data_IF_813443157200
#
_entry.id   IF_813443157200
#
_cell.length_a   1.000
_cell.length_b   1.000
_cell.length_c   1.000
_cell.angle_alpha   90.00
_cell.angle_beta   90.00
_cell.angle_gamma   90.00
#
_symmetry.space_group_name_H-M   'P 1'
#
loop_
_entity.id
_entity.type
_entity.pdbx_description
1 polymer ?
#
# COMPACT_ATOMS: atom_id res chain seq x y z
N UNK A 1 6.24 37.67 -20.68
CA UNK A 1 7.57 37.51 -21.55
C UNK A 1 7.69 36.23 -21.32
N UNK A 2 6.84 35.19 -21.57
CA UNK A 2 7.78 34.54 -23.23
C UNK A 2 8.27 33.61 -22.40
N UNK A 3 8.57 31.73 -22.43
CA UNK A 3 8.24 31.06 -23.77
C UNK A 3 8.07 29.74 -23.05
N UNK A 4 6.65 29.44 -23.54
CA UNK A 4 5.90 27.75 -23.54
C UNK A 4 6.81 26.68 -24.86
N UNK A 5 7.18 25.88 -24.44
CA UNK A 5 7.48 24.97 -25.23
C UNK A 5 7.11 23.16 -24.78
N UNK A 6 5.70 23.33 -25.11
CA UNK A 6 4.98 22.15 -25.72
C UNK A 6 6.03 20.54 -26.36
N UNK A 7 6.60 19.61 -26.04
CA UNK A 7 7.24 18.55 -26.51
C UNK A 7 5.82 17.52 -26.58
N UNK A 8 5.69 17.13 -27.58
CA UNK A 8 5.00 16.02 -28.23
C UNK A 8 5.97 14.80 -28.82
N UNK A 9 5.41 13.95 -28.38
CA UNK A 9 6.16 12.23 -28.93
C UNK A 9 5.21 11.61 -29.29
N UNK A 10 5.29 11.34 -30.49
CA UNK A 10 4.35 10.80 -31.19
C UNK A 10 4.70 9.22 -31.07
N UNK A 11 4.02 8.77 -30.47
CA UNK A 11 4.36 6.58 -30.55
C UNK A 11 3.85 6.09 -32.21
N UNK A 12 5.58 5.83 -32.95
CA UNK A 12 5.28 5.09 -33.73
C UNK A 12 5.09 3.50 -33.91
N UNK A 13 3.74 2.99 -34.12
CA UNK A 13 3.89 1.38 -33.64
C UNK A 13 4.24 0.62 -35.51
N UNK A 14 5.39 -0.35 -34.83
CA UNK A 14 5.75 -0.89 -35.74
C UNK A 14 5.94 -2.36 -35.97
N UNK A 15 4.73 -2.70 -36.73
CA UNK A 15 4.11 -4.46 -37.06
C UNK A 15 5.47 -5.14 -37.47
N UNK A 16 6.23 -6.19 -36.98
CA UNK A 16 7.04 -7.15 -37.79
C UNK A 16 6.70 -8.30 -38.72
N UNK A 17 7.32 -8.01 -40.25
CA UNK A 17 7.27 -8.33 -41.41
C UNK A 17 7.65 -9.48 -41.08
N UNK A 18 6.70 -10.59 -41.82
CA UNK A 18 7.43 -12.17 -42.09
C UNK A 18 8.51 -12.15 -43.15
N UNK A 19 9.60 -12.51 -42.48
CA UNK A 19 10.96 -13.03 -43.68
C UNK A 19 10.55 -14.55 -43.98
N UNK A 20 10.26 -14.86 -44.96
CA UNK A 20 10.32 -16.31 -45.49
C UNK A 20 11.63 -16.58 -46.00
N UNK A 21 11.53 -18.15 -45.57
CA UNK A 21 13.25 -18.84 -45.63
C UNK A 21 13.23 -19.27 -47.43
N UNK A 22 14.78 -19.04 -47.48
CA UNK A 22 14.80 -19.95 -48.98
C UNK A 22 15.19 -21.81 -48.96
N UNK A 23 14.57 -22.39 -49.86
CA UNK A 23 14.80 -23.72 -49.52
C UNK A 23 16.02 -24.23 -50.14
N UNK A 24 16.36 -25.44 -49.85
CA UNK A 24 17.84 -25.91 -50.11
C UNK A 24 18.06 -26.32 -51.51
N UNK A 25 18.95 -26.31 -52.11
CA UNK A 25 19.43 -26.90 -53.70
C UNK A 25 19.67 -28.33 -53.52
N UNK A 26 19.09 -29.39 -54.10
CA UNK A 26 19.61 -30.70 -54.36
C UNK A 26 20.39 -30.85 -55.47
N UNK A 27 21.86 -31.43 -54.98
CA UNK A 27 22.79 -31.32 -56.05
C UNK A 27 22.56 -32.87 -56.09
N UNK A 28 22.92 -33.66 -57.13
CA UNK A 28 23.10 -34.91 -57.42
C UNK A 28 23.69 -35.53 -58.04
N UNK A 29 24.64 -36.72 -57.42
CA UNK A 29 25.90 -37.51 -57.82
C UNK A 29 26.40 -38.34 -59.25
N UNK A 30 27.54 -38.01 -59.29
CA UNK A 30 28.40 -38.03 -60.52
C UNK A 30 29.05 -39.89 -60.09
N UNK A 31 28.44 -40.58 -61.21
CA UNK A 31 28.83 -42.21 -61.08
C UNK A 31 30.32 -41.71 -62.08
N UNK A 32 31.39 -42.47 -61.64
CA UNK A 32 32.97 -42.74 -62.13
C UNK A 32 32.60 -44.60 -62.34
N UNK A 33 32.96 -44.98 -63.29
CA UNK A 33 32.49 -46.47 -63.99
C UNK A 33 34.15 -47.10 -63.67
N UNK A 34 34.14 -48.59 -63.45
CA UNK A 34 34.73 -49.85 -63.38
C UNK A 34 35.60 -49.92 -64.40
N UNK A 35 36.91 -50.02 -64.34
CA UNK A 35 37.86 -51.08 -65.27
C UNK A 35 38.63 -52.11 -64.01
N UNK A 36 38.25 -53.62 -65.22
CA UNK A 36 38.60 -54.30 -64.80
C UNK A 36 40.42 -54.66 -65.65
N UNK A 37 40.84 -55.05 -65.06
CA UNK A 37 42.11 -56.11 -65.49
C UNK A 37 42.62 -57.07 -64.57
N UNK A 38 42.56 -58.67 -64.93
CA UNK A 38 43.08 -60.06 -64.32
C UNK A 38 43.97 -60.23 -64.91
N UNK A 39 44.83 -60.56 -63.81
CA UNK A 39 46.25 -61.93 -64.13
C UNK A 39 46.61 -62.10 -63.03
N UNK A 40 46.80 -63.08 -62.54
CA UNK A 40 47.77 -64.80 -62.33
C UNK A 40 47.72 -64.82 -61.03
N UNK A 41 47.51 -66.31 -60.82
CA UNK A 41 48.24 -67.04 -60.18
C UNK A 41 49.48 -67.67 -60.31
N UNK A 42 50.70 -68.16 -59.48
CA UNK A 42 50.19 -68.51 -58.40
C UNK A 42 50.34 -69.03 -56.73
N UNK A 43 50.23 -70.02 -55.92
CA UNK A 43 50.22 -70.74 -54.59
C UNK A 43 52.32 -70.91 -54.57
N UNK A 44 52.34 -70.67 -53.54
CA UNK A 44 53.34 -71.28 -52.32
C UNK A 44 53.63 -70.71 -50.88
N UNK A 45 52.80 -72.14 -50.45
CA UNK A 45 52.90 -72.33 -49.04
C UNK A 45 54.34 -71.71 -48.02
N UNK A 46 53.86 -71.13 -47.02
CA UNK A 46 55.07 -71.28 -45.74
C UNK A 46 54.37 -70.56 -44.77
N UNK A 47 54.41 -71.42 -43.57
CA UNK A 47 54.62 -71.50 -42.42
C UNK A 47 55.19 -70.70 -41.77
N UNK A 48 54.91 -69.47 -40.96
CA UNK A 48 55.67 -68.76 -40.34
C UNK A 48 55.09 -68.09 -39.19
N UNK A 49 55.03 -68.89 -38.60
CA UNK A 49 54.81 -68.40 -36.68
C UNK A 49 54.62 -66.69 -36.81
N UNK A 50 53.53 -65.94 -37.01
CA UNK A 50 53.18 -65.01 -35.80
C UNK A 50 53.08 -64.54 -35.13
N UNK A 51 53.87 -64.23 -34.05
CA UNK A 51 53.57 -63.88 -32.85
C UNK A 51 52.93 -62.70 -32.64
N UNK A 52 51.71 -63.50 -32.56
CA UNK A 52 50.61 -62.10 -31.82
C UNK A 52 51.39 -60.90 -30.60
N UNK A 53 51.65 -59.65 -31.11
CA UNK A 53 51.84 -59.01 -30.12
C UNK A 53 50.17 -58.45 -30.46
N UNK A 54 49.34 -59.15 -29.39
CA UNK A 54 48.05 -58.47 -28.95
C UNK A 54 48.84 -57.50 -27.72
N UNK A 55 48.64 -56.39 -28.80
CA UNK A 55 48.98 -55.41 -27.76
C UNK A 55 47.45 -54.79 -26.90
N UNK A 56 47.26 -55.16 -26.04
CA UNK A 56 46.58 -54.72 -25.02
C UNK A 56 45.99 -53.28 -24.80
N UNK A 57 45.27 -53.10 -26.19
CA UNK A 57 44.45 -51.48 -26.04
C UNK A 57 43.70 -52.04 -24.76
N UNK A 58 44.24 -51.73 -23.53
CA UNK A 58 43.39 -51.36 -22.51
C UNK A 58 42.58 -49.90 -22.77
N UNK A 59 41.25 -50.70 -23.31
CA UNK A 59 40.32 -50.14 -23.04
C UNK A 59 40.43 -49.12 -21.68
N UNK A 60 40.45 -47.74 -21.53
CA UNK A 60 39.83 -47.05 -20.87
C UNK A 60 38.55 -47.13 -20.44
N UNK A 61 37.92 -48.36 -19.49
CA UNK A 61 36.85 -48.36 -19.24
C UNK A 61 37.02 -47.40 -18.19
N UNK A 62 36.34 -45.90 -18.63
CA UNK A 62 35.58 -44.81 -17.80
C UNK A 62 34.68 -45.83 -16.90
N UNK A 63 34.98 -45.86 -15.96
CA UNK A 63 34.27 -46.28 -15.19
C UNK A 63 32.21 -46.09 -15.25
N UNK A 64 31.52 -46.86 -15.65
CA UNK A 64 30.12 -46.09 -15.97
C UNK A 64 29.60 -45.00 -14.92
N UNK A 65 29.94 -45.71 -13.26
CA UNK A 65 29.43 -44.16 -12.65
C UNK A 65 30.13 -43.00 -12.66
N UNK A 66 31.71 -43.21 -13.39
CA UNK A 66 32.40 -42.16 -13.60
C UNK A 66 31.80 -40.96 -14.33
N UNK A 67 31.24 -41.87 -15.63
CA UNK A 67 30.50 -41.55 -16.82
C UNK A 67 29.55 -40.59 -16.10
N UNK A 68 28.28 -41.22 -15.58
CA UNK A 68 27.29 -40.99 -14.96
C UNK A 68 27.33 -39.78 -14.09
N UNK A 69 28.45 -40.20 -12.92
CA UNK A 69 28.68 -38.39 -12.18
C UNK A 69 28.84 -37.91 -12.67
N UNK A 70 29.86 -37.45 -13.92
CA UNK A 70 30.35 -36.33 -14.66
C UNK A 70 28.92 -36.00 -15.01
N UNK A 71 27.40 -35.86 -15.12
CA UNK A 71 26.29 -35.40 -15.38
C UNK A 71 25.46 -34.94 -14.84
N UNK A 72 26.23 -35.36 -13.16
CA UNK A 72 25.32 -34.71 -12.18
C UNK A 72 25.18 -33.18 -11.66
N UNK A 73 24.65 -32.71 -11.74
CA UNK A 73 24.74 -31.33 -11.28
C UNK A 73 23.71 -30.53 -10.55
N UNK A 74 23.98 -29.49 -9.28
CA UNK A 74 23.29 -28.68 -9.41
C UNK A 74 22.09 -28.05 -9.54
N UNK A 75 20.85 -28.06 -9.74
CA UNK A 75 19.98 -27.34 -10.90
C UNK A 75 19.75 -25.98 -10.07
N UNK A 76 19.25 -26.31 -8.76
CA UNK A 76 19.08 -24.89 -8.29
C UNK A 76 19.40 -25.01 -6.68
N UNK A 77 19.42 -23.81 -5.36
CA UNK A 77 19.72 -23.90 -4.19
C UNK A 77 18.88 -22.82 -4.07
N UNK A 78 17.48 -23.13 -2.63
CA UNK A 78 16.84 -22.40 -2.38
C UNK A 78 16.85 -22.32 -0.64
N UNK A 79 16.97 -21.26 -0.03
CA UNK A 79 17.17 -20.83 1.08
C UNK A 79 15.46 -20.36 1.80
N UNK A 80 15.13 -20.96 2.82
CA UNK A 80 14.10 -20.54 3.46
C UNK A 80 14.51 -20.07 5.15
N UNK A 81 14.65 -18.87 5.38
CA UNK A 81 14.09 -17.58 4.79
C UNK A 81 15.59 -17.26 3.71
N UNK A 82 15.03 -16.84 2.56
CA UNK A 82 16.07 -16.27 1.49
C UNK A 82 16.94 -15.36 1.94
N UNK A 83 16.98 -14.24 3.42
CA UNK A 83 18.10 -13.79 3.57
C UNK A 83 17.47 -13.54 5.52
N UNK A 84 18.57 -14.49 6.21
CA UNK A 84 18.52 -14.65 7.74
C UNK A 84 18.85 -12.82 8.01
N UNK A 85 18.27 -13.37 9.62
CA UNK A 85 18.40 -12.40 10.50
C UNK A 85 19.63 -13.08 11.70
N UNK A 86 20.75 -12.58 12.15
CA UNK A 86 21.75 -12.81 13.07
C UNK A 86 21.08 -14.06 13.90
N UNK A 87 21.59 -15.61 13.89
CA UNK A 87 20.86 -16.26 14.86
C UNK A 87 19.67 -17.00 14.27
N UNK A 88 18.81 -16.42 13.23
CA UNK A 88 17.86 -17.45 13.06
C UNK A 88 18.04 -19.16 12.29
N UNK A 89 17.25 -19.28 12.38
CA UNK A 89 17.15 -20.95 12.30
C UNK A 89 16.55 -20.84 10.43
N UNK A 90 16.47 -22.20 9.81
CA UNK A 90 16.37 -22.39 8.80
C UNK A 90 16.42 -23.17 8.42
N UNK A 91 16.23 -23.66 6.89
CA UNK A 91 16.61 -24.64 6.10
C UNK A 91 17.20 -23.99 4.52
N UNK A 92 18.74 -25.26 4.21
CA UNK A 92 18.80 -25.05 2.46
C UNK A 92 18.69 -26.08 1.93
N UNK A 93 18.03 -25.99 0.84
CA UNK A 93 17.46 -27.26 -0.12
C UNK A 93 18.45 -27.01 -1.34
N UNK A 94 18.76 -28.34 -1.57
CA UNK A 94 19.97 -28.45 -3.08
C UNK A 94 19.41 -29.29 -4.04
N UNK A 95 18.70 -29.07 -5.10
CA UNK A 95 18.01 -29.65 -6.46
C UNK A 95 19.35 -30.20 -7.16
N UNK A 96 19.50 -31.72 -7.22
CA UNK A 96 20.50 -32.24 -7.68
C UNK A 96 19.77 -33.08 -8.69
N UNK A 97 20.17 -32.86 -9.99
CA UNK A 97 19.98 -33.37 -11.23
C UNK A 97 21.02 -34.27 -12.32
N UNK A 98 20.63 -35.50 -12.17
CA UNK A 98 21.44 -36.32 -13.02
C UNK A 98 21.19 -35.42 -14.66
N UNK A 99 21.90 -35.25 -15.49
CA UNK A 99 21.10 -34.79 -17.18
C UNK A 99 21.32 -35.38 -17.85
N UNK A 100 21.87 -36.88 -17.44
CA UNK A 100 21.83 -38.47 -18.63
C UNK A 100 20.07 -38.00 -19.04
N UNK A 101 19.93 -37.73 -20.55
CA UNK A 101 18.93 -37.59 -21.07
C UNK A 101 18.93 -38.97 -22.04
N UNK A 102 19.92 -39.55 -22.50
CA UNK A 102 19.49 -40.36 -23.74
C UNK A 102 18.88 -41.11 -23.59
N UNK A 103 18.76 -41.23 -25.41
CA UNK A 103 17.21 -42.51 -25.31
C UNK A 103 17.25 -43.95 -24.47
N UNK A 104 18.28 -44.51 -24.40
CA UNK A 104 18.82 -45.79 -23.25
C UNK A 104 19.80 -45.75 -22.23
N UNK A 105 19.59 -44.24 -21.73
CA UNK A 105 20.19 -44.35 -20.53
C UNK A 105 20.08 -45.24 -19.04
N UNK A 106 20.90 -45.69 -18.96
CA UNK A 106 20.87 -46.91 -17.71
C UNK A 106 21.25 -46.42 -16.48
N UNK A 107 22.20 -45.65 -16.46
CA UNK A 107 23.17 -45.31 -15.32
C UNK A 107 22.81 -43.67 -14.46
N UNK A 108 22.17 -44.77 -13.63
CA UNK A 108 22.07 -43.85 -12.44
C UNK A 108 23.47 -43.70 -11.91
N UNK A 109 23.34 -42.24 -10.64
CA UNK A 109 24.32 -42.57 -9.72
C UNK A 109 23.78 -42.61 -8.22
N UNK A 110 24.78 -43.66 -7.33
CA UNK A 110 24.67 -44.02 -6.17
C UNK A 110 25.47 -42.49 -5.61
N UNK A 111 24.62 -41.91 -5.10
CA UNK A 111 24.94 -40.94 -3.62
C UNK A 111 25.20 -41.85 -2.10
N UNK A 112 26.26 -41.70 -1.63
CA UNK A 112 26.75 -42.21 -0.83
C UNK A 112 26.78 -41.53 0.36
N UNK A 113 27.16 -40.43 -0.03
CA UNK A 113 26.81 -38.91 1.52
C UNK A 113 26.84 -37.39 0.67
N UNK A 114 25.81 -36.77 1.59
CA UNK A 114 25.38 -35.66 0.98
C UNK A 114 25.22 -34.64 2.38
N UNK A 115 26.83 -33.60 2.35
CA UNK A 115 26.83 -32.84 3.25
C UNK A 115 26.46 -31.41 2.79
N UNK A 116 26.77 -30.37 4.14
CA UNK A 116 27.17 -28.98 3.99
C UNK A 116 28.25 -28.62 4.90
N UNK A 117 29.02 -27.85 4.58
CA UNK A 117 30.01 -27.62 5.19
C UNK A 117 30.29 -25.88 4.85
N UNK A 118 30.20 -25.41 6.58
CA UNK A 118 29.63 -24.01 6.74
C UNK A 118 30.46 -23.78 8.04
N UNK A 119 31.44 -23.29 7.54
CA UNK A 119 32.25 -22.69 9.19
C UNK A 119 31.71 -21.95 9.91
N UNK A 120 31.02 -21.08 9.60
CA UNK A 120 30.17 -20.22 10.51
C UNK A 120 28.47 -20.73 10.58
N UNK A 121 27.94 -21.00 9.52
CA UNK A 121 26.29 -21.31 9.96
C UNK A 121 26.77 -22.98 10.68
N UNK A 122 26.14 -22.69 11.55
CA UNK A 122 25.48 -24.47 12.63
C UNK A 122 24.91 -25.17 12.14
N UNK A 123 25.45 -25.82 11.06
CA UNK A 123 24.17 -27.25 10.82
C UNK A 123 23.51 -28.41 11.70
N UNK A 124 22.52 -28.48 11.92
CA UNK A 124 21.94 -28.40 12.77
C UNK A 124 20.34 -30.07 12.57
N UNK A 125 20.90 -30.27 11.08
CA UNK A 125 20.04 -31.44 10.69
C UNK A 125 20.68 -31.73 9.08
N UNK A 126 19.67 -32.95 8.80
CA UNK A 126 19.86 -33.24 7.59
C UNK A 126 21.66 -33.82 7.29
N UNK A 127 21.60 -34.81 8.00
CA UNK A 127 23.20 -36.13 7.47
C UNK A 127 22.18 -37.07 6.22
N UNK A 128 22.56 -36.82 5.45
CA UNK A 128 22.82 -37.95 4.43
C UNK A 128 23.86 -38.75 4.29
N UNK A 129 23.33 -40.21 4.89
CA UNK A 129 24.74 -41.10 4.96
C UNK A 129 24.29 -42.36 4.63
N UNK A 130 22.99 -42.47 3.62
CA UNK A 130 22.38 -43.71 3.60
C UNK A 130 22.41 -43.35 1.82
N UNK A 131 22.35 -44.93 1.48
CA UNK A 131 22.67 -44.79 -0.31
C UNK A 131 21.06 -44.70 -1.02
N UNK A 132 21.26 -44.07 -1.80
CA UNK A 132 20.45 -42.79 -2.68
C UNK A 132 20.73 -42.71 -4.03
N UNK A 133 19.79 -43.31 -4.88
CA UNK A 133 20.11 -43.35 -6.52
C UNK A 133 19.24 -42.20 -7.24
N UNK A 134 20.44 -41.22 -7.99
CA UNK A 134 19.50 -40.49 -8.89
C UNK A 134 19.70 -40.86 -10.31
N UNK A 135 18.63 -41.65 -11.00
CA UNK A 135 18.73 -42.46 -12.24
C UNK A 135 18.19 -41.09 -13.37
N UNK A 136 19.06 -41.33 -14.65
CA UNK A 136 19.06 -40.70 -15.12
C UNK A 136 17.71 -39.42 -15.50
N UNK A 137 17.87 -37.97 -15.74
CA UNK A 137 16.77 -36.90 -16.06
C UNK A 137 16.40 -37.19 -14.86
N UNK A 138 16.90 -37.66 -13.52
CA UNK A 138 16.24 -37.70 -11.94
C UNK A 138 16.51 -36.33 -11.09
N UNK A 139 15.56 -35.71 -10.56
CA UNK A 139 16.34 -34.65 -9.48
C UNK A 139 16.48 -35.19 -7.87
N UNK A 140 16.82 -35.05 -6.92
CA UNK A 140 16.79 -35.31 -5.59
C UNK A 140 16.90 -34.28 -4.96
N UNK A 141 16.31 -34.06 -4.04
CA UNK A 141 16.35 -32.65 -3.13
C UNK A 141 17.23 -33.01 -1.58
N UNK A 142 17.86 -32.06 -1.63
CA UNK A 142 19.03 -32.79 -0.18
C UNK A 142 18.62 -31.27 0.16
N UNK A 143 17.72 -31.63 1.91
CA UNK A 143 17.75 -30.60 2.51
C UNK A 143 18.53 -30.42 4.01
N UNK A 144 19.24 -29.23 4.28
CA UNK A 144 19.88 -29.11 5.31
C UNK A 144 19.31 -27.64 6.49
N UNK A 145 18.96 -28.28 7.88
CA UNK A 145 18.48 -27.56 8.66
C UNK A 145 19.83 -26.57 9.53
N UNK A 146 19.63 -25.25 9.16
CA UNK A 146 20.76 -24.33 10.10
C UNK A 146 20.42 -23.70 10.44
N UNK A 147 21.57 -22.68 11.48
CA UNK A 147 21.63 -21.73 12.21
C UNK A 147 22.17 -20.55 11.53
N UNK A 148 21.73 -19.49 11.53
CA UNK A 148 22.39 -18.10 10.53
C UNK A 148 23.71 -17.88 11.56
N UNK A 149 25.11 -17.21 11.71
CA UNK A 149 25.79 -17.02 12.47
C UNK A 149 25.07 -15.26 13.01
N UNK A 150 26.29 -15.31 14.29
CA UNK A 150 25.44 -13.92 14.70
C UNK A 150 25.92 -12.43 14.06
N UNK A 151 26.71 -12.35 13.56
CA UNK A 151 26.97 -11.36 12.38
C UNK A 151 26.26 -11.31 10.88
N UNK A 152 26.04 -10.08 10.76
CA UNK A 152 26.01 -9.88 9.13
C UNK A 152 26.95 -9.94 8.59
N UNK A 153 26.43 -10.29 7.12
CA UNK A 153 27.66 -10.80 6.03
C UNK A 153 26.54 -11.86 4.65
N UNK A 154 27.98 -11.66 3.61
CA UNK A 154 27.43 -12.55 2.82
C UNK A 154 28.87 -13.81 3.34
N UNK A 155 27.83 -15.11 3.43
CA UNK A 155 28.44 -16.26 3.22
C UNK A 155 28.12 -17.08 2.19
N UNK A 156 29.34 -18.36 2.38
CA UNK A 156 29.61 -19.17 1.14
C UNK A 156 30.13 -20.76 1.46
N UNK A 157 28.76 -21.26 2.58
CA UNK A 157 28.81 -22.75 2.95
C UNK A 157 28.96 -23.58 1.18
N UNK A 158 29.64 -24.72 1.40
CA UNK A 158 29.85 -25.29 0.37
C UNK A 158 29.41 -26.80 0.70
N UNK A 159 28.38 -27.32 -0.32
CA UNK A 159 27.38 -28.22 0.02
C UNK A 159 28.79 -29.30 -1.12
N UNK A 160 28.68 -30.85 -0.56
CA UNK A 160 29.23 -32.02 -1.04
C UNK A 160 28.34 -33.06 -1.46
N UNK A 161 28.63 -33.68 -2.21
CA UNK A 161 27.98 -35.00 -2.90
C UNK A 161 28.80 -35.91 -3.20
N UNK A 162 28.73 -37.20 -2.03
CA UNK A 162 30.76 -38.35 -2.32
C UNK A 162 29.32 -39.48 -3.45
N UNK A 163 29.74 -39.74 -4.71
CA UNK A 163 29.50 -40.71 -5.24
C UNK A 163 29.92 -42.39 -4.91
N UNK A 164 29.73 -43.13 -5.00
CA UNK A 164 29.57 -44.40 -4.89
C UNK A 164 30.40 -45.17 -6.33
N UNK A 165 32.04 -44.81 -5.78
CA UNK A 165 32.80 -45.28 -7.12
C UNK A 165 33.11 -44.45 -8.45
N UNK A 166 32.52 -42.85 -7.84
CA UNK A 166 33.15 -41.41 -8.90
C UNK A 166 33.78 -40.60 -7.75
N UNK A 167 33.93 -39.28 -8.50
CA UNK A 167 34.48 -38.51 -7.49
C UNK A 167 33.45 -37.27 -7.11
N UNK A 168 33.72 -36.73 -6.00
CA UNK A 168 32.24 -36.13 -5.75
C UNK A 168 32.15 -34.57 -6.72
N UNK A 169 30.72 -34.40 -6.63
CA UNK A 169 30.21 -33.15 -6.46
C UNK A 169 30.49 -31.80 -5.46
N UNK A 170 31.08 -30.86 -5.76
CA UNK A 170 31.43 -29.69 -4.92
C UNK A 170 30.77 -28.56 -5.20
N UNK A 171 29.45 -27.94 -4.65
CA UNK A 171 28.99 -26.65 -4.68
C UNK A 171 29.28 -25.55 -3.86
N UNK A 172 29.04 -24.50 -4.25
CA UNK A 172 29.20 -23.39 -3.16
C UNK A 172 28.06 -22.62 -2.92
N UNK A 173 27.29 -22.59 -2.13
CA UNK A 173 25.93 -21.79 -2.01
C UNK A 173 26.40 -20.28 -1.65
N UNK A 174 26.00 -19.18 -2.06
CA UNK A 174 26.03 -17.97 -1.28
C UNK A 174 24.24 -17.62 -0.57
N UNK A 175 24.73 -17.17 0.67
CA UNK A 175 23.49 -16.71 1.20
C UNK A 175 23.86 -15.64 2.48
N UNK A 176 22.78 -14.56 2.25
CA UNK A 176 22.64 -13.41 3.11
C UNK A 176 22.43 -13.55 4.33
N UNK A 177 23.01 -12.91 5.66
CA UNK A 177 22.57 -12.35 6.73
C UNK A 177 22.45 -10.79 6.73
N UNK A 178 21.66 -10.69 7.63
CA UNK A 178 21.13 -9.31 7.35
C UNK A 178 20.28 -8.40 8.31
N UNK A 179 20.98 -7.64 9.55
CA UNK A 179 20.33 -7.27 10.50
C UNK A 179 19.17 -5.92 10.69
N UNK A 180 19.19 -5.76 9.16
CA UNK A 180 17.98 -4.57 9.16
C UNK A 180 16.57 -4.96 9.63
N UNK A 181 15.91 -4.35 10.64
CA UNK A 181 14.75 -4.68 11.08
C UNK A 181 13.89 -3.85 10.28
N UNK A 182 12.29 -4.09 10.09
CA UNK A 182 11.20 -3.18 9.94
C UNK A 182 11.24 -2.16 10.29
N UNK A 183 11.20 -0.86 9.32
CA UNK A 183 11.08 0.25 9.87
C UNK A 183 9.57 0.74 9.98
N UNK A 184 9.36 1.38 10.95
CA UNK A 184 8.08 1.80 11.52
C UNK A 184 8.25 4.07 11.29
N UNK A 185 7.49 4.30 10.63
CA UNK A 185 7.26 6.01 10.20
C UNK A 185 6.29 6.43 10.25
N UNK A 186 6.09 7.62 11.31
CA UNK A 186 4.99 8.12 11.37
C UNK A 186 4.71 9.14 10.05
N UNK A 187 3.41 8.66 8.91
CA UNK A 187 3.29 9.30 7.78
C UNK A 187 2.57 10.53 8.22
N UNK A 188 1.62 10.99 9.32
CA UNK A 188 0.64 11.81 9.30
C UNK A 188 0.69 11.28 11.07
N UNK A 189 -0.10 12.72 11.95
CA UNK A 189 -0.37 12.76 12.93
C UNK A 189 -0.95 14.15 13.42
N UNK A 190 -1.71 14.80 14.49
CA UNK A 190 -1.93 15.65 15.00
C UNK A 190 -0.52 16.15 15.33
N UNK A 191 -0.67 17.92 15.03
CA UNK A 191 0.28 18.90 15.51
C UNK A 191 0.57 18.14 17.33
N UNK A 192 -0.61 18.43 18.02
CA UNK A 192 -0.55 18.22 19.34
C UNK A 192 -1.95 17.39 19.56
N UNK A 193 -1.86 16.59 20.71
CA UNK A 193 -3.23 15.68 21.29
C UNK A 193 -3.66 16.75 22.05
N UNK A 194 -4.96 16.27 22.20
CA UNK A 194 -5.66 16.97 23.23
C UNK A 194 -6.76 15.60 23.71
N UNK A 195 -6.78 15.55 25.34
CA UNK A 195 -7.66 15.22 25.83
C UNK A 195 -9.18 14.49 25.47
N UNK A 196 -9.44 13.55 25.63
CA UNK A 196 -10.58 12.79 25.48
C UNK A 196 -10.73 13.13 23.92
N UNK A 197 -9.95 13.17 23.25
CA UNK A 197 -10.57 13.77 21.53
C UNK A 197 -9.55 12.50 21.20
N UNK A 198 -10.42 12.27 20.03
CA UNK A 198 -9.89 11.03 18.69
C UNK A 198 -8.96 11.61 17.80
N UNK A 199 -8.36 11.34 17.25
CA UNK A 199 -7.41 11.76 16.29
C UNK A 199 -7.03 10.53 15.59
N UNK A 200 -6.44 10.73 14.23
CA UNK A 200 -6.19 9.99 13.45
C UNK A 200 -4.44 9.80 13.36
N UNK A 201 -4.09 8.58 13.17
CA UNK A 201 -2.79 8.30 13.00
C UNK A 201 -2.50 7.85 11.88
N UNK A 202 -1.75 7.83 10.47
CA UNK A 202 -1.03 6.94 9.59
C UNK A 202 0.08 7.35 9.82
N UNK A 203 0.34 5.90 9.73
CA UNK A 203 1.92 4.70 10.20
C UNK A 203 2.40 3.99 8.66
N UNK A 204 3.62 4.38 8.46
CA UNK A 204 4.13 3.34 6.83
C UNK A 204 4.84 2.26 7.87
N UNK A 205 4.86 1.05 7.51
CA UNK A 205 5.83 0.14 7.55
C UNK A 205 6.76 -0.11 6.53
N UNK A 206 7.64 -0.38 6.54
CA UNK A 206 8.75 -0.40 5.18
C UNK A 206 9.37 -1.66 5.69
N UNK A 207 9.59 -2.52 4.82
CA UNK A 207 10.68 -3.66 4.64
C UNK A 207 12.09 -3.21 3.57
N UNK A 208 13.13 -3.18 4.14
CA UNK A 208 14.22 -2.72 3.71
C UNK A 208 15.02 -4.10 3.26
N UNK A 209 14.82 -5.18 3.33
CA UNK A 209 15.72 -6.25 3.80
C UNK A 209 15.23 -6.88 2.34
N UNK A 210 16.45 -7.55 1.20
CA UNK A 210 15.84 -8.70 0.00
C UNK A 210 15.12 -9.20 0.09
N UNK A 211 14.33 -9.88 0.97
CA UNK A 211 13.41 -10.64 1.33
C UNK A 211 12.40 -10.58 1.52
N UNK A 212 10.93 -11.37 1.47
CA UNK A 212 9.88 -11.16 2.13
C UNK A 212 9.50 -11.31 3.70
N UNK A 213 8.60 -10.56 4.37
CA UNK A 213 8.69 -10.74 5.64
C UNK A 213 6.77 -10.66 5.30
N UNK A 214 6.65 -11.91 6.53
CA UNK A 214 5.49 -12.79 6.42
C UNK A 214 4.36 -12.32 8.05
N UNK A 215 3.27 -12.60 7.75
CA UNK A 215 2.29 -12.70 9.05
C UNK A 215 2.81 -10.86 10.21
N UNK A 216 2.64 -10.04 9.33
CA UNK A 216 3.12 -8.54 10.10
C UNK A 216 1.73 -8.12 10.31
N UNK A 217 1.74 -7.67 11.78
CA UNK A 217 0.88 -7.50 12.59
C UNK A 217 1.10 -6.16 13.67
N UNK A 218 0.90 -5.02 13.07
CA UNK A 218 0.68 -4.02 13.99
C UNK A 218 0.08 -3.90 15.26
N UNK A 219 0.51 -3.83 16.51
CA UNK A 219 -0.13 -3.36 17.79
C UNK A 219 0.05 -2.23 18.31
N UNK A 220 -1.22 -1.50 18.55
CA UNK A 220 -1.00 -0.02 19.02
C UNK A 220 -1.41 -0.33 20.60
N UNK A 221 -1.26 0.49 21.81
CA UNK A 221 -0.91 0.81 22.98
C UNK A 221 -0.34 1.74 23.82
N UNK A 222 -0.98 2.10 25.06
CA UNK A 222 -0.74 3.09 26.11
C UNK A 222 -1.36 3.04 27.15
N UNK A 223 -0.78 3.78 28.07
CA UNK A 223 -1.70 4.06 29.27
C UNK A 223 -2.34 5.11 29.15
N UNK A 224 -3.92 5.14 29.41
CA UNK A 224 -4.84 5.69 28.99
C UNK A 224 -4.98 6.15 27.58
N UNK A 225 -4.61 4.99 26.89
CA UNK A 225 -5.02 5.47 25.20
C UNK A 225 -6.23 4.31 24.74
N UNK A 226 -6.95 4.85 24.47
CA UNK A 226 -8.02 3.47 23.35
C UNK A 226 -7.29 4.04 22.15
N UNK A 227 -6.90 2.82 21.19
CA UNK A 227 -6.99 2.72 19.59
C UNK A 227 -7.95 2.08 19.19
N UNK A 228 -8.26 2.21 18.09
CA UNK A 228 -8.85 1.53 16.86
C UNK A 228 -8.70 1.87 15.55
N UNK A 229 -8.24 0.50 14.67
CA UNK A 229 -7.80 -0.43 15.59
C UNK A 229 -6.86 -0.47 16.37
N UNK A 230 -7.09 -1.57 17.64
CA UNK A 230 -5.21 -1.36 18.41
C UNK A 230 -4.90 -2.77 18.00
N UNK A 231 -5.19 -3.81 16.88
CA UNK A 231 -4.09 -4.55 16.42
C UNK A 231 -4.56 -4.88 14.56
N UNK A 232 -3.79 -4.75 13.72
CA UNK A 232 -3.98 -4.89 12.47
C UNK A 232 -2.98 -5.61 11.93
N UNK A 233 -3.66 -6.79 11.25
CA UNK A 233 -3.08 -7.74 10.25
C UNK A 233 -2.76 -7.13 9.00
N UNK A 234 -1.52 -7.27 8.69
CA UNK A 234 -1.08 -6.45 7.43
C UNK A 234 -0.50 -7.52 6.30
N UNK A 235 -0.47 -8.77 6.84
CA UNK A 235 -0.15 -10.01 5.93
C UNK A 235 1.40 -9.72 5.84
N UNK A 236 2.10 -9.84 4.54
CA UNK A 236 3.62 -9.76 4.10
C UNK A 236 3.96 -8.47 3.23
N UNK A 237 4.95 -8.27 3.94
CA UNK A 237 5.84 -6.99 3.02
C UNK A 237 6.36 -7.11 2.29
N UNK A 238 6.59 -6.73 0.96
CA UNK A 238 7.92 -7.55 -0.02
C UNK A 238 8.98 -6.70 -0.13
N UNK A 239 10.38 -7.26 -0.31
CA UNK A 239 11.37 -6.35 -0.79
C UNK A 239 11.43 -4.74 -1.03
N UNK A 240 12.06 -3.91 -0.30
CA UNK A 240 11.54 -2.51 -0.65
C UNK A 240 10.33 -1.77 -0.41
N UNK A 241 9.54 -2.63 -0.02
CA UNK A 241 8.11 -2.18 -0.07
C UNK A 241 7.46 -1.39 1.21
N UNK A 242 6.98 -0.43 1.26
CA UNK A 242 5.87 0.26 2.27
C UNK A 242 4.37 -0.10 2.52
N UNK A 243 4.01 -0.69 3.75
CA UNK A 243 2.45 -0.63 3.86
C UNK A 243 2.57 0.54 4.64
N UNK A 244 1.33 1.47 4.25
CA UNK A 244 0.36 2.26 5.25
C UNK A 244 -0.83 2.02 5.63
N UNK A 245 -0.40 1.65 7.43
CA UNK A 245 -1.91 1.85 7.78
C UNK A 245 -2.71 2.94 8.74
N UNK A 246 -4.34 3.13 9.32
CA UNK A 246 -4.44 3.97 9.73
C UNK A 246 -4.95 3.38 10.56
N UNK A 247 -5.07 4.09 12.53
CA UNK A 247 -5.80 3.83 13.65
C UNK A 247 -6.09 4.99 13.97
N UNK A 248 -7.24 5.04 14.66
CA UNK A 248 -7.32 6.56 15.55
C UNK A 248 -7.27 6.01 17.30
N UNK A 249 -6.68 7.42 17.70
CA UNK A 249 -6.42 7.22 19.19
C UNK A 249 -7.24 8.43 19.90
N UNK A 250 -7.52 7.67 21.11
CA UNK A 250 -7.74 9.02 21.70
C UNK A 250 -6.92 9.02 23.46
N UNK A 251 -6.43 9.93 23.52
CA UNK A 251 -6.14 9.78 25.17
C UNK A 251 -6.47 10.52 26.02
N UNK A 252 -6.63 9.94 27.46
CA UNK A 252 -7.30 10.40 28.15
C UNK A 252 -6.07 11.38 29.30
N UNK A 253 -5.04 11.03 29.19
CA UNK A 253 -3.71 11.42 29.53
C UNK A 253 -2.87 12.06 28.82
N UNK A 254 -1.80 12.27 29.05
CA UNK A 254 -0.03 12.41 28.48
C UNK A 254 0.51 11.55 28.87
N UNK A 255 0.88 10.90 28.02
CA UNK A 255 1.58 9.39 27.86
C UNK A 255 2.54 9.08 26.58
N UNK A 256 2.59 8.20 26.53
CA UNK A 256 3.56 7.12 25.34
C UNK A 256 2.61 6.31 24.74
N UNK A 257 2.49 6.79 23.21
CA UNK A 257 1.79 5.19 22.46
C UNK A 257 2.88 4.86 21.89
N UNK A 258 2.92 3.30 21.51
CA UNK A 258 3.73 2.12 21.66
C UNK A 258 3.02 1.84 20.87
N UNK A 259 3.91 1.58 19.53
CA UNK A 259 3.90 0.77 18.58
C UNK A 259 4.90 -0.37 18.14
N UNK A 260 3.68 -1.68 18.49
CA UNK A 260 4.91 -2.81 17.85
C UNK A 260 4.31 -3.47 16.82
N UNK A 261 5.27 -3.58 16.01
CA UNK A 261 5.08 -4.75 14.82
C UNK A 261 5.74 -5.82 14.96
N UNK A 262 5.13 -6.95 15.16
CA UNK A 262 5.91 -8.46 14.83
C UNK A 262 5.55 -8.79 13.51
N UNK A 263 6.59 -9.75 12.66
CA UNK A 263 6.78 -10.44 11.76
C UNK A 263 7.40 -11.64 12.00
N UNK A 264 7.45 -12.56 10.62
CA UNK A 264 8.26 -13.88 10.56
C UNK A 264 8.82 -13.41 9.29
N UNK A 265 10.22 -13.91 9.27
CA UNK A 265 11.53 -14.37 8.77
C UNK A 265 11.71 -15.46 8.38
N UNK A 266 10.92 -15.99 7.54
CA UNK A 266 10.92 -17.61 7.49
C UNK A 266 9.88 -18.18 8.69
N UNK A 267 10.13 -19.30 9.80
CA UNK A 267 9.91 -19.56 11.05
C UNK A 267 10.09 -18.85 11.94
N UNK A 268 11.07 -18.00 11.72
CA UNK A 268 11.44 -16.94 13.31
C UNK A 268 10.82 -15.48 13.32
N UNK A 269 10.51 -15.45 14.65
CA UNK A 269 9.37 -14.32 15.06
C UNK A 269 10.38 -13.15 15.33
N UNK A 270 9.80 -12.00 14.88
CA UNK A 270 10.46 -11.21 14.88
C UNK A 270 9.76 -9.83 15.26
N UNK A 271 10.58 -8.63 16.31
CA UNK A 271 9.62 -7.62 16.43
C UNK A 271 10.68 -6.48 16.39
N UNK A 272 9.67 -5.17 16.33
CA UNK A 272 10.34 -3.93 16.81
C UNK A 272 9.11 -2.70 17.01
N UNK A 273 9.64 -2.21 17.66
CA UNK A 273 8.58 -0.99 18.66
C UNK A 273 9.14 0.78 17.91
N UNK A 274 8.17 1.19 18.28
CA UNK A 274 8.28 2.36 17.57
C UNK A 274 7.47 3.35 19.00
N UNK A 275 8.07 4.27 19.66
CA UNK A 275 7.06 5.09 20.56
C UNK A 275 7.13 6.71 20.21
N UNK A 276 5.90 7.30 20.55
CA UNK A 276 5.45 8.34 19.99
C UNK A 276 4.92 9.45 21.26
N UNK A 277 5.58 10.30 21.74
CA UNK A 277 4.83 11.05 22.71
C UNK A 277 3.82 11.36 22.50
N UNK A 278 2.64 11.57 23.62
CA UNK A 278 1.28 12.53 23.19
C UNK A 278 1.01 12.86 24.77
N UNK A 279 1.20 14.48 23.92
CA UNK A 279 1.81 15.58 24.85
C UNK A 279 0.52 16.55 24.27
N UNK A 280 -0.42 16.99 25.47
CA UNK A 280 -1.11 17.93 25.40
C UNK A 280 -1.43 19.20 24.91
N UNK A 281 -1.58 20.00 24.08
CA UNK A 281 -1.19 21.77 23.70
C UNK A 281 -2.95 21.93 22.79
N UNK A 282 -3.01 23.21 22.88
CA UNK A 282 -3.73 23.72 22.07
C UNK A 282 -3.23 23.78 20.57
N UNK A 283 -4.23 22.73 19.53
CA UNK A 283 -4.01 23.43 18.16
C UNK A 283 -4.46 24.13 17.51
N UNK A 284 -3.32 24.76 16.69
CA UNK A 284 -3.50 26.06 15.92
C UNK A 284 -4.22 25.62 14.62
N UNK A 285 -4.50 24.41 14.43
CA UNK A 285 -4.80 23.83 13.02
C UNK A 285 -6.44 23.40 13.47
N UNK A 286 -7.05 23.96 13.95
CA UNK A 286 -8.72 24.05 14.43
C UNK A 286 -9.58 24.51 13.35
N UNK A 287 -10.69 24.17 13.24
CA UNK A 287 -11.67 24.93 12.42
C UNK A 287 -12.55 25.79 13.52
N UNK A 288 -12.71 27.16 13.27
CA UNK A 288 -12.84 28.56 13.84
C UNK A 288 -14.17 28.54 13.32
N UNK A 289 -15.47 28.17 13.39
CA UNK A 289 -16.66 28.75 13.27
C UNK A 289 -16.74 29.98 13.81
N UNK A 290 -17.26 31.19 13.08
CA UNK A 290 -17.36 32.53 13.75
C UNK A 290 -18.87 32.92 13.45
N UNK A 291 -19.91 33.87 14.30
CA UNK A 291 -20.54 34.30 13.79
C UNK A 291 -20.44 35.32 13.80
N UNK A 292 -21.17 36.00 12.24
CA UNK A 292 -20.73 37.86 12.02
C UNK A 292 -21.79 38.05 11.04
N UNK A 293 -22.44 39.41 10.89
CA UNK A 293 -23.25 39.95 9.92
C UNK A 293 -24.64 39.86 10.91
N UNK A 294 -24.87 39.43 12.32
CA UNK A 294 -25.54 39.04 12.68
C UNK A 294 -27.15 40.58 12.70
N UNK A 295 -28.30 40.47 12.27
CA UNK A 295 -29.36 41.32 11.94
C UNK A 295 -30.49 40.65 13.15
N UNK A 296 -31.06 41.33 13.63
CA UNK A 296 -32.24 40.86 15.06
C UNK A 296 -33.17 41.79 14.53
N UNK A 297 -34.80 40.70 14.17
CA UNK A 297 -36.00 40.82 13.97
C UNK A 297 -36.75 40.72 15.08
N UNK A 298 -37.31 41.68 15.78
CA UNK A 298 -38.40 41.36 16.68
C UNK A 298 -39.55 41.38 16.25
N UNK A 299 -40.56 40.33 16.13
CA UNK A 299 -41.74 40.08 15.93
C UNK A 299 -42.80 39.34 17.47
N UNK A 300 -44.02 39.64 17.44
CA UNK A 300 -44.63 38.74 18.13
C UNK A 300 -44.10 37.76 19.26
N UNK A 301 -43.54 38.27 19.91
CA UNK A 301 -42.60 37.82 20.93
C UNK A 301 -41.81 36.72 20.69
N UNK A 302 -41.70 36.67 19.31
CA UNK A 302 -40.13 35.88 19.01
C UNK A 302 -39.13 36.64 18.28
N UNK A 303 -38.04 36.11 17.68
CA UNK A 303 -37.08 36.90 17.31
C UNK A 303 -36.44 35.93 16.43
N UNK A 304 -36.49 36.36 15.14
CA UNK A 304 -35.73 36.49 14.22
C UNK A 304 -34.55 36.85 13.86
N UNK A 305 -33.25 35.91 14.28
CA UNK A 305 -31.55 36.05 13.84
C UNK A 305 -31.46 35.94 12.51
N UNK A 306 -30.68 36.70 11.90
CA UNK A 306 -29.96 35.83 10.15
C UNK A 306 -28.76 36.60 10.47
N UNK A 307 -27.85 36.02 9.71
CA UNK A 307 -26.13 36.34 9.83
C UNK A 307 -25.53 35.26 9.06
N UNK A 308 -23.86 35.09 8.94
CA UNK A 308 -23.10 34.47 8.31
C UNK A 308 -22.43 33.94 9.27
N UNK A 309 -21.95 32.35 8.97
CA UNK A 309 -21.20 31.77 10.19
C UNK A 309 -19.91 31.61 8.71
N UNK A 310 -18.55 32.03 8.85
CA UNK A 310 -17.58 32.11 7.98
C UNK A 310 -16.55 30.88 9.55
N UNK A 311 -15.77 30.11 8.63
CA UNK A 311 -14.80 29.31 9.41
C UNK A 311 -13.84 29.52 9.57
N UNK A 312 -12.92 30.42 9.96
CA UNK A 312 -11.76 31.33 10.19
C UNK A 312 -10.61 30.74 10.85
N UNK A 313 -10.85 29.49 11.03
CA UNK A 313 -9.98 28.04 11.38
C UNK A 313 -9.23 27.66 9.76
N UNK A 314 -7.94 26.62 10.00
CA UNK A 314 -7.20 26.34 8.76
C UNK A 314 -7.94 25.12 8.65
N UNK A 315 -9.11 24.28 9.31
CA UNK A 315 -9.22 23.13 9.05
C UNK A 315 -10.57 22.70 8.36
N UNK A 316 -11.26 21.99 8.16
CA UNK A 316 -12.93 21.88 7.54
C UNK A 316 -13.02 21.68 8.73
N UNK A 317 -14.22 22.93 9.18
CA UNK A 317 -15.88 22.13 10.06
C UNK A 317 -16.87 21.74 9.00
N UNK A 318 -17.11 20.35 9.93
CA UNK A 318 -18.27 19.30 8.96
C UNK A 318 -19.16 19.79 10.09
N UNK A 319 -20.40 19.67 9.53
CA UNK A 319 -22.05 19.33 10.23
C UNK A 319 -22.15 20.37 10.91
N UNK A 320 -21.82 21.99 10.27
CA UNK A 320 -22.18 22.89 11.33
C UNK A 320 -23.69 23.22 11.36
N UNK A 321 -23.94 23.37 12.80
CA UNK A 321 -24.99 23.37 13.02
C UNK A 321 -25.65 25.20 13.94
N UNK A 322 -26.37 25.64 13.55
CA UNK A 322 -26.42 26.65 14.24
C UNK A 322 -27.59 26.89 15.17
N UNK A 323 -28.13 27.48 16.23
CA UNK A 323 -28.96 27.19 16.97
C UNK A 323 -28.89 28.48 18.49
N UNK A 324 -29.84 28.42 18.98
CA UNK A 324 -29.82 29.56 20.84
C UNK A 324 -29.63 28.26 21.53
N UNK A 325 -29.11 28.77 22.83
CA UNK A 325 -29.60 27.70 23.97
C UNK A 325 -30.13 29.05 25.10
N UNK A 326 -30.17 28.19 26.25
CA UNK A 326 -30.91 28.86 27.04
C UNK A 326 -30.48 30.31 27.65
N UNK A 327 -31.21 31.08 28.13
CA UNK A 327 -32.08 31.23 28.11
C UNK A 327 -33.37 31.55 27.26
N UNK A 328 -32.91 31.40 26.08
CA UNK A 328 -33.40 30.96 24.51
C UNK A 328 -34.43 30.07 24.84
N UNK A 329 -35.77 29.75 24.07
CA UNK A 329 -36.05 28.87 23.50
C UNK A 329 -35.92 28.46 22.16
N UNK A 330 -35.75 27.88 21.34
CA UNK A 330 -35.78 27.40 19.62
C UNK A 330 -37.53 27.40 19.19
N UNK A 331 -37.75 27.92 18.38
CA UNK A 331 -39.22 28.13 17.77
C UNK A 331 -39.73 27.78 16.49
N UNK A 332 -40.37 27.69 16.20
CA UNK A 332 -40.78 27.23 14.49
C UNK A 332 -40.64 28.66 13.80
N UNK A 333 -40.15 29.10 12.51
CA UNK A 333 -40.07 27.81 11.78
C UNK A 333 -38.65 27.49 11.84
N UNK A 334 -37.27 28.30 12.30
CA UNK A 334 -35.84 28.09 12.03
C UNK A 334 -35.72 27.91 13.72
N UNK A 335 -35.77 26.42 14.25
CA UNK A 335 -35.18 26.19 15.63
C UNK A 335 -33.89 25.94 15.26
N UNK A 336 -32.97 25.67 14.51
CA UNK A 336 -31.99 25.24 14.26
C UNK A 336 -31.73 25.16 12.39
N UNK A 337 -30.57 25.32 11.98
CA UNK A 337 -29.79 26.12 10.71
C UNK A 337 -28.92 24.80 10.63
N UNK A 338 -29.06 24.02 9.53
CA UNK A 338 -27.76 23.21 9.26
C UNK A 338 -27.27 24.13 8.17
N UNK A 339 -26.06 24.42 8.38
CA UNK A 339 -24.80 24.96 7.39
C UNK A 339 -24.43 23.63 6.65
N UNK A 340 -24.14 22.71 6.78
CA UNK A 340 -23.55 21.81 6.76
C UNK A 340 -21.86 21.91 6.54
N UNK A 341 -20.92 21.84 6.19
CA UNK A 341 -19.66 22.04 5.87
C UNK A 341 -18.98 23.15 5.44
N UNK A 342 -17.89 23.92 5.74
CA UNK A 342 -17.07 24.90 5.78
C UNK A 342 -15.51 24.64 6.17
N UNK A 343 -15.15 25.05 4.61
CA UNK A 343 -13.86 24.67 4.27
C UNK A 343 -13.29 26.07 5.22
N UNK A 344 -12.07 25.90 5.22
CA UNK A 344 -11.25 27.15 5.58
C UNK A 344 -11.29 28.65 4.73
N UNK A 345 -11.59 29.98 5.42
CA UNK A 345 -12.12 30.98 4.63
C UNK A 345 -13.74 30.93 3.85
N UNK A 346 -13.93 30.21 3.94
CA UNK A 346 -15.54 29.54 3.83
C UNK A 346 -16.89 30.08 4.45
N UNK A 347 -17.78 30.88 4.20
CA UNK A 347 -18.38 31.23 4.47
C UNK A 347 -20.45 30.83 4.19
N UNK A 348 -21.09 30.90 5.04
CA UNK A 348 -22.14 30.62 4.81
C UNK A 348 -23.48 31.42 5.42
N UNK A 349 -24.62 32.34 5.01
CA UNK A 349 -25.84 32.71 5.79
C UNK A 349 -26.56 31.34 6.64
N UNK A 350 -27.04 32.22 7.47
CA UNK A 350 -28.04 30.67 8.46
C UNK A 350 -29.14 32.34 9.08
N UNK A 351 -30.30 31.32 9.55
CA UNK A 351 -31.37 32.21 10.12
C UNK A 351 -31.93 31.31 11.19
N UNK A 352 -32.09 31.67 12.24
CA UNK A 352 -33.10 30.73 13.52
C UNK A 352 -33.76 31.70 14.19
N UNK A 353 -34.95 31.04 14.74
CA UNK A 353 -36.23 31.80 15.25
C UNK A 353 -36.09 31.27 16.61
N UNK A 354 -36.51 31.91 17.64
CA UNK A 354 -36.43 31.34 19.01
C UNK A 354 -37.58 32.93 19.61
N UNK A 355 -37.50 32.57 21.26
CA UNK A 355 -37.78 33.35 22.15
C UNK A 355 -36.90 33.24 23.13
N UNK A 356 -37.00 34.75 23.51
CA UNK A 356 -36.13 34.76 24.23
C UNK A 356 -36.46 34.85 25.94
N UNK A 357 -37.47 34.77 25.81
CA UNK A 357 -38.12 34.28 27.74
C UNK A 357 -37.89 35.43 28.19
N UNK A 358 -37.93 36.87 27.94
CA UNK A 358 -37.53 37.86 28.62
C UNK A 358 -35.94 38.55 29.14
N UNK A 359 -35.16 37.68 27.98
CA UNK A 359 -33.93 37.88 28.22
C UNK A 359 -33.64 39.33 27.34
N UNK A 360 -32.75 40.19 27.75
CA UNK A 360 -31.83 41.13 26.84
C UNK A 360 -30.87 40.73 26.21
N UNK A 361 -29.99 39.40 26.57
CA UNK A 361 -28.88 39.01 25.87
C UNK A 361 -29.17 37.24 25.58
N UNK A 362 -28.92 36.57 24.33
CA UNK A 362 -28.87 35.30 24.37
C UNK A 362 -27.73 34.51 23.84
N UNK A 363 -27.40 33.27 23.99
CA UNK A 363 -26.13 32.75 23.42
C UNK A 363 -26.49 32.19 22.13
N UNK A 364 -26.24 32.69 20.82
CA UNK A 364 -26.00 31.67 19.86
C UNK A 364 -24.89 30.93 19.75
N UNK A 365 -25.06 29.12 19.38
CA UNK A 365 -24.41 28.12 19.51
C UNK A 365 -24.09 27.90 18.19
N UNK A 366 -22.88 27.33 18.12
CA UNK A 366 -22.59 27.09 16.59
C UNK A 366 -22.00 25.53 17.34
N UNK A 367 -22.79 24.46 16.93
CA UNK A 367 -21.78 23.33 16.98
C UNK A 367 -21.26 22.25 15.69
N UNK A 368 -20.34 22.13 15.90
CA UNK A 368 -19.33 21.30 14.43
C UNK A 368 -18.65 20.09 14.49
N UNK A 369 -18.19 19.46 13.64
CA UNK A 369 -17.39 18.43 13.94
C UNK A 369 -15.96 18.43 13.25
N UNK A 370 -14.96 17.98 13.48
CA UNK A 370 -13.63 18.05 12.95
C UNK A 370 -13.53 16.98 11.68
N UNK A 371 -12.56 16.69 11.14
CA UNK A 371 -12.29 15.30 9.76
C UNK A 371 -12.40 14.09 11.18
N UNK A 372 -12.08 13.78 12.26
CA UNK A 372 -11.83 12.95 12.97
C UNK A 372 -13.45 12.46 13.57
N UNK A 373 -14.35 13.52 13.55
CA UNK A 373 -15.71 13.42 13.85
C UNK A 373 -15.87 13.67 15.95
N UNK A 374 -14.77 14.51 16.27
CA UNK A 374 -14.92 15.38 17.43
C UNK A 374 -15.93 16.48 17.70
N UNK A 375 -16.76 16.73 18.41
CA UNK A 375 -17.94 17.66 18.68
C UNK A 375 -17.23 18.84 19.25
N UNK A 376 -17.19 19.85 18.88
CA UNK A 376 -17.10 20.79 18.97
C UNK A 376 -17.82 22.18 19.16
N UNK A 377 -18.09 23.09 20.03
CA UNK A 377 -19.21 24.25 20.25
C UNK A 377 -18.16 25.28 20.66
N UNK A 378 -19.02 26.30 19.89
CA UNK A 378 -18.61 27.76 19.60
C UNK A 378 -19.72 28.46 20.32
N UNK A 379 -19.71 29.35 20.99
CA UNK A 379 -20.67 30.21 21.59
C UNK A 379 -20.25 31.59 21.36
N UNK A 380 -21.68 32.95 20.88
CA UNK A 380 -21.52 34.12 21.17
C UNK A 380 -22.58 34.54 21.35
N UNK A 381 -22.75 35.44 22.59
CA UNK A 381 -24.14 35.91 23.23
C UNK A 381 -24.43 37.75 21.84
N UNK A 382 -25.83 37.41 22.05
CA UNK A 382 -26.74 38.44 20.77
C UNK A 382 -27.30 39.06 21.42
N UNK A 383 -27.51 40.17 21.69
CA UNK A 383 -27.69 41.47 21.90
C UNK A 383 -28.94 41.71 21.49
N UNK A 384 -30.13 41.86 22.24
CA UNK A 384 -31.88 42.00 21.65
C UNK A 384 -31.86 43.38 21.80
N UNK A 385 -31.18 44.05 22.59
CA UNK A 385 -31.83 45.50 22.64
C UNK A 385 -31.48 46.25 21.26
N UNK A 386 -31.11 46.07 20.27
CA UNK A 386 -31.04 46.86 19.10
C UNK A 386 -31.80 46.06 17.81
N UNK A 387 -32.31 45.12 18.16
CA UNK A 387 -33.62 44.76 17.38
C UNK A 387 -34.52 46.03 16.55
N UNK A 388 -34.37 45.24 15.25
CA UNK A 388 -35.44 45.82 14.38
C UNK A 388 -37.18 45.47 14.51
N UNK A 389 -37.97 46.59 15.43
CA UNK A 389 -39.23 46.06 15.46
C UNK A 389 -39.71 45.88 13.83
N UNK A 390 -40.36 44.96 13.66
CA UNK A 390 -40.98 45.33 12.31
C UNK A 390 -42.51 45.17 13.38
N UNK A 391 -42.80 46.58 13.15
CA UNK A 391 -43.66 47.16 13.09
C UNK A 391 -44.79 47.00 11.91
N UNK A 392 -45.77 45.74 11.76
CA UNK A 392 -46.44 45.61 10.91
C UNK A 392 -47.46 46.82 11.15
N UNK A 393 -47.15 47.98 10.24
CA UNK A 393 -47.39 49.16 10.15
C UNK A 393 -48.44 49.03 8.88
N UNK A 394 -49.93 48.86 9.16
CA UNK A 394 -51.05 48.90 7.62
C UNK A 394 -50.82 50.63 7.26
N UNK A 395 -49.29 50.10 6.18
CA UNK A 395 -48.25 51.30 5.38
C UNK A 395 -49.99 52.25 4.96
N UNK A 396 -49.43 53.48 4.37
CA UNK A 396 -50.32 54.84 3.57
C UNK A 396 -50.75 54.18 2.83
N UNK A 397 -50.43 52.89 2.18
CA UNK A 397 -50.84 52.48 0.73
C UNK A 397 -52.18 52.72 0.48
N UNK A 398 -53.27 52.03 1.53
CA UNK A 398 -55.04 52.17 1.30
C UNK A 398 -55.09 53.57 1.24
N UNK A 399 -54.47 54.64 2.31
CA UNK A 399 -54.79 56.12 1.76
C UNK A 399 -54.75 56.48 0.72
N UNK A 400 -53.26 56.47 -0.05
CA UNK A 400 -52.68 56.66 -1.28
C UNK A 400 -53.35 56.17 -2.38
N UNK A 401 -53.94 55.14 -2.50
CA UNK A 401 -54.64 54.19 -3.80
C UNK A 401 -56.32 54.98 -3.19
N UNK A 402 -56.92 55.29 -2.69
CA UNK A 402 -58.14 56.07 -2.13
C UNK A 402 -57.85 57.92 -2.70
N UNK A 403 -56.77 58.06 -2.16
CA UNK A 403 -56.15 59.52 -2.98
C UNK A 403 -56.26 59.60 -4.83
N UNK A 404 -56.02 58.57 -4.91
CA UNK A 404 -55.42 58.54 -6.04
C UNK A 404 -56.59 57.80 -7.23
N UNK A 405 -57.62 57.00 -6.79
CA UNK A 405 -59.01 56.79 -7.49
C UNK A 405 -60.10 58.24 -7.40
N UNK A 406 -59.95 59.06 -6.03
CA UNK A 406 -60.55 59.89 -6.05
C UNK A 406 -60.53 61.23 -7.40
N UNK A 407 -58.62 61.55 -7.62
CA UNK A 407 -58.14 62.48 -8.41
C UNK A 407 -58.84 61.48 -10.38
N UNK A 408 -58.60 60.46 -10.65
CA UNK A 408 -59.07 59.54 -11.28
C UNK A 408 -60.17 59.82 -11.77
N UNK A 409 -61.41 59.91 -10.50
CA UNK A 409 -63.02 60.43 -10.75
C UNK A 409 -62.97 61.31 -11.39
N UNK A 410 -62.14 62.43 -10.64
CA UNK A 410 -62.34 63.70 -10.29
C UNK A 410 -62.28 64.10 -11.83
N UNK A 411 -60.73 63.83 -12.42
CA UNK A 411 -60.41 64.14 -13.85
C UNK A 411 -61.78 63.65 -15.15
N UNK A 412 -62.20 62.43 -14.24
CA UNK A 412 -62.93 61.48 -15.59
C UNK A 412 -64.24 62.16 -15.56
N UNK A 413 -64.57 62.75 -13.98
CA UNK A 413 -65.98 63.55 -14.26
C UNK A 413 -65.69 65.10 -14.96
N UNK A 414 -64.67 65.47 -14.77
CA UNK A 414 -64.59 67.00 -15.33
C UNK A 414 -64.17 66.72 -16.81
N UNK A 415 -63.91 65.26 -17.16
CA UNK A 415 -63.88 65.53 -18.85
C UNK A 415 -65.01 64.91 -19.34
N UNK A 416 -66.32 64.58 -18.71
CA UNK A 416 -67.36 64.20 -19.13
C UNK A 416 -67.91 65.06 -19.21
N UNK A 417 -67.94 66.33 -18.14
CA UNK A 417 -68.40 66.99 -17.50
C UNK A 417 -68.24 68.54 -19.29
N UNK A 418 -67.11 68.41 -19.24
CA UNK A 418 -66.49 69.60 -20.48
C UNK A 418 -67.12 68.62 -21.71
N UNK A 419 -66.78 67.26 -21.98
CA UNK A 419 -67.55 66.71 -23.79
C UNK A 419 -69.10 66.95 -23.21
N UNK A 420 -69.70 67.00 -22.42
CA UNK A 420 -71.57 67.43 -22.58
C UNK A 420 -71.75 69.31 -22.77
N UNK A 421 -71.25 69.88 -22.15
CA UNK A 421 -70.94 71.16 -22.72
C UNK A 421 -70.18 71.67 -23.84
N UNK A 422 -69.92 70.56 -24.69
CA UNK A 422 -69.20 71.06 -26.46
C UNK A 422 -70.56 70.59 -27.14
N UNK A 423 -71.30 69.61 -26.80
CA UNK A 423 -72.82 69.32 -27.26
C UNK A 423 -74.05 70.24 -27.45
N UNK A 424 -74.27 71.37 -26.95
CA UNK A 424 -75.12 72.34 -26.28
C UNK A 424 -74.87 73.76 -27.36
#
# INVERSE_FOLDING_TARGET
MELTKKHSVETLSRTPGKETAPAPCLGKPASIRTRRTMTGIPVLLSFFLVAACIGSVAAITTDASSAAAAKVYVKDVTWDPEVFYPGDSGTVSFNITNGNTALNATDGVIVNHATIRADEFQVTGGKYETSTNIGPGQTRTFTFSVVAPAVEGTYYPTFSLTYVGADSLWYTAMVKVDDSPLEVTVKSKPDTFQKDRKDTLSIGISNPRENIVKNVILSVSGDGITANPDTTFIGSIGSGQTVTTNFTVTPTKETTLTLNVTYDNGDNHHSVTSRIPIVFDTDKKLAEPVASNIKVKAGNGTYDVTGDVTNAGLTTANSVVVTVASPATPTIPYQSYVVGTLKSDDFASFEVTFDANGASSVPLVITYKDDDGNLFTSTMNIDLSESETTTSGSGPGLLIGGIVLLVILGIGGFLYYRKRKAEV
#
